data_IF_498690821526
#
_entry.id   IF_498690821526
#
_cell.length_a   1.000
_cell.length_b   1.000
_cell.length_c   1.000
_cell.angle_alpha   90.00
_cell.angle_beta   90.00
_cell.angle_gamma   90.00
#
_symmetry.space_group_name_H-M   'P 1'
#
loop_
_entity.id
_entity.type
_entity.pdbx_description
1 polymer ?
#
# COMPACT_ATOMS: atom_id res chain seq x y z
N UNK A 1 14.46 11.19 1.92
CA UNK A 1 15.40 10.83 0.80
C UNK A 1 15.92 9.55 1.12
N UNK A 2 15.77 9.03 -0.15
CA UNK A 2 16.10 7.59 0.10
C UNK A 2 17.84 7.15 -0.87
N UNK A 3 18.93 7.11 -0.47
CA UNK A 3 19.88 6.77 -0.98
C UNK A 3 20.16 5.05 -1.45
N UNK A 4 20.10 4.35 -2.53
CA UNK A 4 20.63 3.05 -2.74
C UNK A 4 21.57 2.60 -3.37
N UNK A 5 22.88 2.69 -2.59
CA UNK A 5 24.13 1.92 -3.40
C UNK A 5 23.90 0.26 -3.39
N UNK A 6 24.65 0.52 -4.55
CA UNK A 6 24.75 -1.01 -5.16
C UNK A 6 26.14 -1.38 -5.17
N UNK A 7 26.78 -1.91 -5.05
CA UNK A 7 28.47 -2.54 -5.25
C UNK A 7 28.39 -3.80 -5.74
N UNK A 8 28.81 -4.39 -6.79
CA UNK A 8 28.56 -5.24 -7.56
C UNK A 8 29.37 -7.00 -6.51
N UNK A 9 28.71 -8.01 -7.45
CA UNK A 9 29.02 -9.64 -7.08
C UNK A 9 28.64 -10.02 -5.65
N UNK A 10 28.14 -9.54 -4.73
CA UNK A 10 28.04 -10.24 -3.70
C UNK A 10 26.82 -9.73 -3.25
N UNK A 11 25.33 -9.72 -3.22
CA UNK A 11 24.41 -8.88 -2.55
C UNK A 11 24.58 -8.03 -1.24
N UNK A 12 25.01 -6.87 -1.23
CA UNK A 12 24.87 -5.97 -0.18
C UNK A 12 24.08 -4.75 -1.06
N UNK A 13 22.65 -4.97 -0.30
CA UNK A 13 21.91 -4.09 -0.50
C UNK A 13 22.44 -3.07 0.57
N UNK A 14 23.50 -2.04 -0.03
CA UNK A 14 23.01 -0.17 1.09
C UNK A 14 22.11 0.02 0.29
N UNK A 15 20.85 -0.16 1.52
CA UNK A 15 20.22 0.65 1.66
C UNK A 15 20.06 1.81 2.69
N UNK A 16 20.19 2.76 2.24
CA UNK A 16 20.73 3.71 3.04
C UNK A 16 19.60 4.57 2.61
N UNK A 17 18.67 4.52 4.29
CA UNK A 17 17.42 5.18 3.96
C UNK A 17 17.74 6.20 5.12
N UNK A 18 17.76 7.50 4.55
CA UNK A 18 17.77 8.64 4.96
C UNK A 18 16.43 9.10 5.70
N UNK A 19 16.25 9.07 7.19
CA UNK A 19 14.98 9.21 7.93
C UNK A 19 14.57 10.92 7.46
N UNK A 20 13.67 10.59 6.34
CA UNK A 20 13.18 12.04 5.93
C UNK A 20 12.14 11.98 6.85
N UNK A 21 10.98 10.61 7.19
CA UNK A 21 9.89 11.14 8.23
C UNK A 21 9.55 9.76 8.36
N UNK A 22 10.08 8.65 9.70
CA UNK A 22 10.22 7.39 9.82
C UNK A 22 9.66 6.41 9.21
N UNK A 23 8.64 5.39 10.01
CA UNK A 23 8.44 4.33 9.55
C UNK A 23 7.83 4.55 7.50
N UNK A 24 7.07 5.12 7.68
CA UNK A 24 6.73 5.29 6.10
C UNK A 24 7.47 5.40 5.58
N UNK A 25 8.40 6.11 5.40
CA UNK A 25 9.59 6.40 4.33
C UNK A 25 10.44 5.31 4.04
N UNK A 26 10.46 4.46 5.03
CA UNK A 26 11.41 3.11 4.71
C UNK A 26 10.34 2.18 3.90
N UNK A 27 8.92 2.21 4.30
CA UNK A 27 8.17 1.55 3.73
C UNK A 27 8.00 2.03 2.64
N UNK A 28 7.37 3.09 2.01
CA UNK A 28 7.83 3.65 0.03
C UNK A 28 8.98 3.32 -0.49
N UNK A 29 10.33 3.51 0.56
CA UNK A 29 11.59 3.15 -0.34
C UNK A 29 11.41 0.85 -0.50
N UNK A 30 10.94 0.54 0.12
CA UNK A 30 10.91 -0.71 -0.62
C UNK A 30 9.89 -0.82 -1.30
N UNK A 31 9.00 -0.53 -1.45
CA UNK A 31 8.21 -0.71 -2.69
C UNK A 31 8.81 0.33 -4.26
N UNK A 32 9.89 1.19 -3.35
CA UNK A 32 10.49 1.88 -4.79
C UNK A 32 11.92 0.51 -5.12
N UNK A 33 12.23 -0.45 -4.63
CA UNK A 33 12.89 -0.99 -5.08
C UNK A 33 12.84 -2.23 -5.31
N UNK A 34 11.41 -2.40 -4.83
CA UNK A 34 10.14 -3.51 -5.26
C UNK A 34 9.92 -3.50 -7.14
N UNK A 35 9.62 -2.15 -7.08
CA UNK A 35 9.17 -1.35 -8.89
C UNK A 35 10.44 -1.89 -9.78
N UNK A 36 11.67 -1.24 -9.06
CA UNK A 36 12.86 -1.06 -9.99
C UNK A 36 13.99 -2.52 -10.25
N UNK A 37 13.49 -3.69 -9.50
CA UNK A 37 13.61 -4.83 -9.57
C UNK A 37 13.36 -5.33 -11.25
N UNK A 38 13.88 -6.39 -11.69
CA UNK A 38 14.00 -6.79 -12.77
C UNK A 38 13.62 -8.05 -12.27
N UNK A 39 12.68 -9.29 -13.75
CA UNK A 39 12.35 -10.37 -13.75
C UNK A 39 13.04 -11.23 -13.09
N UNK A 40 14.45 -10.88 -13.45
CA UNK A 40 15.75 -11.90 -12.89
C UNK A 40 15.94 -11.93 -11.25
N UNK A 41 15.36 -10.50 -10.64
CA UNK A 41 15.61 -10.07 -9.32
C UNK A 41 16.74 -9.31 -9.31
N UNK A 42 17.39 -8.42 -10.33
CA UNK A 42 18.52 -7.96 -10.57
C UNK A 42 17.57 -6.20 -10.33
N UNK A 43 19.12 -5.34 -9.62
CA UNK A 43 18.39 -3.87 -9.75
C UNK A 43 19.94 -3.52 -9.74
N UNK A 44 19.65 -2.62 -10.79
CA UNK A 44 20.69 -1.51 -11.68
C UNK A 44 21.34 -0.69 -10.46
N UNK A 45 22.11 -0.08 -10.35
CA UNK A 45 23.23 0.51 -9.84
C UNK A 45 22.59 1.87 -9.91
N UNK A 46 22.40 2.46 -9.13
CA UNK A 46 21.62 4.03 -8.91
C UNK A 46 20.98 4.23 -7.83
N UNK A 47 20.72 6.11 -7.91
CA UNK A 47 20.82 6.45 -6.23
C UNK A 47 19.20 7.18 -6.90
N UNK A 48 18.14 6.92 -6.29
CA UNK A 48 16.94 7.43 -6.44
C UNK A 48 16.77 8.45 -5.23
N UNK A 49 16.02 10.14 -5.28
CA UNK A 49 15.50 10.94 -4.46
C UNK A 49 14.48 10.42 -4.57
N UNK A 50 13.47 10.22 -4.23
CA UNK A 50 11.91 10.33 -4.00
C UNK A 50 10.96 10.76 -2.64
N UNK A 51 10.26 11.57 -3.14
CA UNK A 51 9.12 12.53 -2.11
C UNK A 51 8.26 12.74 -2.84
N UNK A 52 6.98 12.29 -2.17
CA UNK A 52 5.45 12.43 -2.32
C UNK A 52 5.36 13.79 -2.68
N UNK A 53 4.75 14.20 -3.90
CA UNK A 53 4.43 15.48 -4.24
C UNK A 53 2.60 16.19 -3.53
N UNK A 54 2.24 14.85 -3.05
CA UNK A 54 1.00 15.01 -2.52
C UNK A 54 0.52 14.36 -1.20
N UNK A 55 0.34 15.14 -0.09
CA UNK A 55 0.26 14.61 1.30
C UNK A 55 -0.89 13.18 1.31
N UNK A 56 -1.41 13.49 0.32
CA UNK A 56 -2.66 13.09 0.56
C UNK A 56 -2.70 12.13 -0.85
N UNK A 57 -2.95 10.93 -1.21
CA UNK A 57 -2.60 10.05 -1.48
C UNK A 57 -4.01 8.63 -2.02
N UNK A 58 -5.15 8.93 -1.82
CA UNK A 58 -6.23 8.25 -1.43
C UNK A 58 -6.46 7.64 -2.30
N UNK A 59 -7.19 6.16 -2.11
CA UNK A 59 -8.54 5.23 -2.55
C UNK A 59 -9.59 5.42 -1.69
N UNK A 60 -10.47 4.95 -2.54
CA UNK A 60 -11.94 4.91 -2.33
C UNK A 60 -12.64 3.77 -2.99
N UNK A 61 -13.30 3.08 -1.90
CA UNK A 61 -13.86 1.82 -2.13
C UNK A 61 -15.10 1.80 -1.31
N UNK A 62 -16.17 1.55 -2.42
CA UNK A 62 -17.76 1.55 -1.16
C UNK A 62 -18.01 -0.37 -1.85
N UNK A 63 -18.47 -0.77 -0.65
CA UNK A 63 -18.90 -2.66 -0.63
C UNK A 63 -19.66 -2.09 -0.18
N UNK A 64 -20.27 -0.95 0.28
CA UNK A 64 -22.07 -0.81 1.06
C UNK A 64 -23.06 -1.33 -0.30
N UNK A 65 -22.69 -0.60 -1.43
CA UNK A 65 -23.59 -0.61 -2.69
C UNK A 65 -23.27 -1.80 -3.27
N UNK A 66 -21.83 -2.31 -3.67
CA UNK A 66 -21.35 -3.40 -4.35
C UNK A 66 -20.72 -4.13 -3.37
N UNK A 67 -21.21 -5.47 -2.76
CA UNK A 67 -20.17 -6.49 -2.16
C UNK A 67 -18.73 -6.41 -3.18
N UNK A 68 -17.73 -6.87 -2.32
CA UNK A 68 -16.72 -6.69 -2.70
C UNK A 68 -15.47 -7.87 -1.72
N UNK A 69 -15.79 -9.16 -1.85
CA UNK A 69 -15.18 -10.22 -0.83
C UNK A 69 -13.87 -9.77 -0.28
N UNK A 70 -13.34 -10.08 0.78
CA UNK A 70 -12.10 -10.23 1.65
C UNK A 70 -10.61 -9.83 0.76
N UNK A 71 -11.01 -11.26 0.15
CA UNK A 71 -9.51 -11.40 -0.59
C UNK A 71 -9.38 -10.55 -2.19
N UNK A 72 -10.47 -9.64 -2.74
CA UNK A 72 -10.09 -8.30 -3.04
C UNK A 72 -9.83 -7.32 -2.62
N UNK A 73 -10.42 -7.36 -1.50
CA UNK A 73 -9.87 -5.61 -0.40
C UNK A 73 -8.40 -5.72 -0.39
N UNK A 74 -8.18 -7.20 -0.22
CA UNK A 74 -6.65 -7.73 0.03
C UNK A 74 -5.83 -6.81 -0.93
N UNK A 75 -6.14 -7.74 -2.32
CA UNK A 75 -5.21 -7.07 -3.02
C UNK A 75 -5.15 -5.80 -3.52
N UNK A 76 -6.49 -4.70 -3.50
CA UNK A 76 -6.76 -3.40 -3.67
C UNK A 76 -5.73 -2.74 -2.61
N UNK A 77 -5.67 -3.23 -1.28
CA UNK A 77 -4.63 -2.84 -0.27
C UNK A 77 -3.15 -2.87 -1.21
N UNK A 78 -2.74 -4.32 -1.26
CA UNK A 78 -1.23 -4.65 -1.83
C UNK A 78 -1.34 -3.76 -3.24
N UNK A 79 -2.15 -3.56 -4.08
CA UNK A 79 -2.03 -2.60 -5.33
C UNK A 79 -1.71 -1.09 -4.66
N UNK A 80 -2.39 -0.55 -3.34
CA UNK A 80 -2.41 0.99 -3.05
C UNK A 80 -1.15 0.99 -2.61
N UNK A 81 -0.42 -0.02 -1.62
CA UNK A 81 1.06 -0.19 -1.45
C UNK A 81 2.34 -0.02 -2.44
N UNK A 82 1.87 -0.68 -3.58
CA UNK A 82 2.93 -0.38 -4.83
C UNK A 82 2.63 0.83 -5.29
N UNK A 83 1.40 1.38 -5.37
CA UNK A 83 1.25 2.84 -5.83
C UNK A 83 1.81 3.89 -4.86
N UNK A 84 2.31 3.55 -3.43
CA UNK A 84 2.91 4.40 -2.67
C UNK A 84 1.42 5.42 -2.08
N UNK A 85 -0.01 4.67 -2.32
CA UNK A 85 -0.92 5.91 -1.91
C UNK A 85 -1.02 5.41 -0.34
N UNK A 86 -1.14 6.09 0.49
CA UNK A 86 -1.42 6.42 2.22
C UNK A 86 -2.88 6.70 2.58
N UNK A 87 -3.41 6.57 1.98
CA UNK A 87 -5.31 6.77 2.62
C UNK A 87 -5.93 5.53 2.04
N UNK A 88 -6.61 5.49 2.90
CA UNK A 88 -8.27 3.99 2.21
C UNK A 88 -9.19 4.97 2.87
N UNK A 89 -10.34 4.90 1.78
CA UNK A 89 -11.85 5.42 2.27
C UNK A 89 -12.29 4.09 2.26
N UNK A 90 -12.71 3.31 3.02
CA UNK A 90 -13.11 2.21 3.28
C UNK A 90 -14.60 2.29 3.82
N UNK A 91 -15.51 2.69 2.31
CA UNK A 91 -16.89 2.81 2.90
C UNK A 91 -17.74 1.45 3.08
N UNK A 92 -18.24 1.27 4.39
CA UNK A 92 -19.12 -0.12 4.91
C UNK A 92 -20.18 -0.40 4.66
N UNK A 93 -20.49 0.91 5.46
CA UNK A 93 -21.83 0.67 5.37
C UNK A 93 -22.91 2.24 4.44
N UNK A 94 -23.61 1.93 4.00
CA UNK A 94 -24.91 2.94 3.65
C UNK A 94 -26.22 1.88 4.12
N UNK A 95 -27.23 2.93 3.42
CA UNK A 95 -28.75 3.18 3.30
C UNK A 95 -29.12 1.12 2.56
N UNK A 96 -28.52 0.86 1.45
CA UNK A 96 -27.96 -0.29 0.53
C UNK A 96 -27.33 -1.44 0.57
N UNK A 97 -26.60 -1.09 1.74
CA UNK A 97 -25.85 -2.41 2.38
C UNK A 97 -25.10 -2.11 4.03
N UNK A 98 -24.69 -2.90 4.73
CA UNK A 98 -24.08 -3.17 6.13
C UNK A 98 -23.11 -4.15 6.20
N UNK A 99 -22.08 -3.62 6.16
CA UNK A 99 -21.16 -4.81 6.17
C UNK A 99 -20.11 -4.62 7.50
N UNK A 100 -20.86 -4.20 8.53
CA UNK A 100 -19.95 -4.45 9.99
C UNK A 100 -20.96 -4.48 11.24
N UNK A 101 -19.98 -6.10 11.69
CA UNK A 101 -21.38 -6.46 12.53
C UNK A 101 -21.50 -5.86 14.00
N UNK A 102 -22.56 -5.76 14.78
CA UNK A 102 -22.57 -4.82 15.77
C UNK A 102 -22.91 -6.03 16.75
N UNK A 103 -22.29 -6.25 18.17
CA UNK A 103 -23.06 -6.65 19.03
C UNK A 103 -24.36 -6.65 19.30
N UNK A 104 -25.24 -7.71 19.10
CA UNK A 104 -26.81 -7.09 19.26
C UNK A 104 -27.82 -6.84 18.31
N UNK A 105 -26.63 -7.24 16.77
CA UNK A 105 -27.81 -6.23 15.55
C UNK A 105 -27.36 -7.44 14.56
N UNK A 106 -27.40 -8.69 14.46
CA UNK A 106 -26.91 -9.57 14.20
C UNK A 106 -27.29 -9.55 12.42
N UNK A 107 -28.81 -9.24 12.33
CA UNK A 107 -29.78 -8.89 11.26
C UNK A 107 -29.41 -8.06 9.94
N UNK A 108 -28.04 -7.05 10.87
CA UNK A 108 -27.73 -5.79 9.67
C UNK A 108 -26.55 -6.73 8.68
N UNK A 109 -26.13 -7.56 9.47
CA UNK A 109 -25.02 -8.22 8.40
C UNK A 109 -25.74 -9.70 7.73
N UNK A 110 -27.10 -9.78 8.34
CA UNK A 110 -27.79 -11.33 8.10
C UNK A 110 -28.45 -11.41 6.56
N UNK A 111 -28.61 -9.88 6.38
CA UNK A 111 -30.12 -10.25 5.10
C UNK A 111 -28.89 -9.03 3.98
N UNK A 112 -27.80 -9.07 3.97
CA UNK A 112 -27.21 -8.49 2.64
C UNK A 112 -26.46 -9.24 1.79
#
# INVERSE_FOLDING_TARGET
MLHIFYRSLLLKICLILTPGKGPSGVFYGVQTLLGIRTSEGKVAKLIIRDTPRYGYRGMHLDVARNFVPKDQVLKLIDAMAMYKLNKFHFHLTDDEGWRVEIPGLPELTEVN
#
